data_IF_289819546903
#
_entry.id   IF_289819546903
#
_cell.length_a   1.000
_cell.length_b   1.000
_cell.length_c   1.000
_cell.angle_alpha   90.00
_cell.angle_beta   90.00
_cell.angle_gamma   90.00
#
_symmetry.space_group_name_H-M   'P 1'
#
loop_
_entity.id
_entity.type
_entity.pdbx_description
1 polymer ?
#
# COMPACT_ATOMS: atom_id res chain seq x y z
N UNK A 1 -4.58 -20.58 9.18
CA UNK A 1 -3.41 -20.28 8.80
C UNK A 1 -2.84 -19.45 7.89
N UNK A 2 -2.65 -20.01 6.86
CA UNK A 2 -2.33 -19.62 5.63
C UNK A 2 -2.49 -18.42 5.07
N UNK A 3 -3.88 -17.52 5.43
CA UNK A 3 -4.26 -16.43 5.27
C UNK A 3 -3.75 -15.22 5.93
N UNK A 4 -3.32 -15.78 7.54
CA UNK A 4 -2.94 -15.23 8.75
C UNK A 4 -1.06 -15.02 7.74
N UNK A 5 -0.39 -15.86 7.78
CA UNK A 5 0.72 -15.95 7.33
C UNK A 5 0.90 -15.41 5.90
N UNK A 6 0.40 -15.24 5.03
CA UNK A 6 -0.07 -14.36 3.87
C UNK A 6 0.08 -12.64 4.38
N UNK A 7 -1.14 -12.67 5.12
CA UNK A 7 -1.41 -11.10 5.46
C UNK A 7 0.08 -10.72 6.35
N UNK A 8 0.61 -11.59 7.54
CA UNK A 8 1.92 -10.61 8.00
C UNK A 8 3.09 -10.50 7.10
N UNK A 9 2.97 -11.61 5.78
CA UNK A 9 4.10 -11.52 4.69
C UNK A 9 4.21 -10.13 3.98
N UNK A 10 2.62 -9.76 3.51
CA UNK A 10 2.18 -8.82 2.99
C UNK A 10 2.31 -7.37 3.79
N UNK A 11 2.06 -7.91 5.24
CA UNK A 11 2.39 -6.22 6.18
C UNK A 11 3.84 -5.98 6.01
N UNK A 12 4.74 -6.95 5.97
CA UNK A 12 6.19 -7.25 6.10
C UNK A 12 6.80 -6.14 4.83
N UNK A 13 6.33 -6.71 3.45
CA UNK A 13 6.61 -5.81 2.56
C UNK A 13 6.49 -4.95 2.54
N UNK A 14 5.03 -4.39 3.33
CA UNK A 14 4.80 -2.68 2.75
C UNK A 14 5.73 -2.04 3.70
N UNK A 15 6.10 -2.58 4.85
CA UNK A 15 7.13 -1.89 5.67
C UNK A 15 8.41 -1.70 4.75
N UNK A 16 8.99 -2.73 4.09
CA UNK A 16 9.94 -2.52 3.17
C UNK A 16 9.59 -1.36 1.90
N UNK A 17 8.83 -1.68 1.61
CA UNK A 17 8.28 -0.66 0.03
C UNK A 17 8.26 0.81 0.22
N UNK A 18 7.61 1.16 1.83
CA UNK A 18 7.50 2.61 2.33
C UNK A 18 9.02 3.26 2.75
N UNK A 19 9.44 2.49 3.28
CA UNK A 19 11.22 2.17 3.77
C UNK A 19 11.78 2.68 2.23
N UNK A 20 11.73 2.04 1.16
CA UNK A 20 12.22 2.20 -0.30
C UNK A 20 11.52 3.46 -1.08
N UNK A 21 10.51 3.75 -1.44
CA UNK A 21 9.74 5.31 -1.26
C UNK A 21 10.45 6.02 -0.50
N UNK A 22 10.95 6.21 0.21
CA UNK A 22 11.16 7.47 1.27
C UNK A 22 12.69 7.28 0.58
N UNK A 23 13.62 6.64 0.79
CA UNK A 23 14.98 6.49 0.15
C UNK A 23 15.23 7.39 -1.23
N UNK A 24 13.90 6.42 -1.97
CA UNK A 24 13.77 6.91 -3.59
C UNK A 24 13.62 8.47 -3.49
N UNK A 25 13.02 8.76 -3.07
CA UNK A 25 12.48 10.61 -2.50
C UNK A 25 13.72 11.15 -2.10
N UNK A 26 14.30 10.95 -1.33
CA UNK A 26 15.34 11.50 -1.04
C UNK A 26 16.99 11.67 -2.20
N UNK A 27 17.03 10.39 -3.07
CA UNK A 27 18.00 10.29 -3.82
C UNK A 27 17.49 11.23 -4.99
N UNK A 28 16.03 11.37 -5.39
CA UNK A 28 15.51 12.16 -6.13
C UNK A 28 15.77 13.78 -6.32
N UNK A 29 15.39 14.47 -4.58
CA UNK A 29 16.13 15.08 -4.32
C UNK A 29 17.59 15.77 -4.24
N UNK A 30 18.28 14.87 -3.81
CA UNK A 30 19.99 14.99 -4.12
C UNK A 30 19.97 15.17 -5.85
N UNK A 31 19.44 14.45 -6.75
CA UNK A 31 19.63 14.20 -8.20
C UNK A 31 18.96 15.73 -8.57
N UNK A 32 18.37 16.13 -7.89
CA UNK A 32 17.89 17.89 -8.80
C UNK A 32 18.63 18.56 -8.31
N UNK A 33 18.74 18.28 -6.91
CA UNK A 33 19.98 19.50 -6.45
C UNK A 33 21.08 19.08 -7.55
N UNK A 34 21.88 18.79 -7.92
CA UNK A 34 23.13 18.37 -8.04
C UNK A 34 22.85 18.79 -9.95
N UNK A 35 21.76 18.46 -10.26
CA UNK A 35 21.49 19.21 -11.88
C UNK A 35 21.23 20.39 -11.69
N UNK A 36 20.41 21.33 -10.62
CA UNK A 36 20.28 22.72 -10.75
C UNK A 36 21.77 23.66 -10.23
N UNK A 37 22.63 23.17 -9.16
CA UNK A 37 23.82 23.96 -8.63
C UNK A 37 25.13 23.71 -9.25
N UNK A 38 24.94 21.84 -9.70
CA UNK A 38 27.08 21.74 -9.87
C UNK A 38 26.85 21.25 -11.40
N UNK A 39 25.51 20.96 -12.34
CA UNK A 39 25.57 20.83 -13.44
C UNK A 39 26.33 19.25 -13.99
N UNK A 40 26.52 18.40 -12.78
CA UNK A 40 27.27 17.46 -12.54
C UNK A 40 26.60 16.11 -13.31
N UNK A 41 24.98 16.16 -12.81
CA UNK A 41 24.24 14.79 -13.00
C UNK A 41 23.23 15.12 -14.12
N UNK A 42 23.29 14.19 -15.60
CA UNK A 42 22.52 14.35 -16.41
C UNK A 42 20.99 14.86 -16.17
N UNK A 43 19.91 15.33 -16.75
CA UNK A 43 18.61 15.60 -16.35
C UNK A 43 17.83 13.93 -16.70
N UNK A 44 18.31 13.09 -17.71
CA UNK A 44 18.28 11.68 -17.32
C UNK A 44 18.21 11.18 -16.12
N UNK A 45 18.86 11.14 -15.03
CA UNK A 45 19.13 10.38 -14.10
C UNK A 45 18.09 11.66 -12.96
N UNK A 46 17.73 12.48 -13.20
CA UNK A 46 16.62 13.03 -12.83
C UNK A 46 15.46 12.63 -12.70
N UNK A 47 15.38 12.26 -13.91
CA UNK A 47 13.81 11.50 -14.81
C UNK A 47 13.91 9.90 -14.29
N UNK A 48 15.14 9.25 -14.15
CA UNK A 48 14.89 8.02 -13.62
C UNK A 48 14.82 7.73 -12.27
N UNK A 49 15.19 9.26 -11.29
CA UNK A 49 15.38 9.21 -10.29
C UNK A 49 13.64 9.06 -9.62
N UNK A 50 12.93 10.14 -10.44
CA UNK A 50 11.74 10.60 -10.49
C UNK A 50 11.03 9.49 -10.92
N UNK A 51 11.34 8.15 -12.33
CA UNK A 51 10.60 7.28 -12.04
C UNK A 51 10.60 6.39 -11.14
N UNK A 52 11.67 5.74 -10.59
CA UNK A 52 11.63 5.00 -9.20
C UNK A 52 10.73 5.34 -8.38
N UNK A 53 10.53 6.41 -8.18
CA UNK A 53 9.69 7.07 -6.80
C UNK A 53 8.57 6.52 -7.66
N UNK A 54 7.89 6.81 -8.42
CA UNK A 54 6.57 6.73 -9.18
C UNK A 54 6.44 5.29 -8.77
N UNK A 55 7.44 4.38 -9.17
CA UNK A 55 7.39 2.67 -9.40
C UNK A 55 6.95 2.45 -7.78
N UNK A 56 7.40 2.73 -6.80
CA UNK A 56 7.99 2.67 -5.57
C UNK A 56 6.55 2.64 -4.88
N UNK A 57 6.00 4.06 -5.29
CA UNK A 57 4.87 4.73 -4.45
C UNK A 57 3.62 3.67 -5.03
N UNK A 58 3.57 3.37 -6.76
CA UNK A 58 3.03 2.02 -7.28
C UNK A 58 2.68 0.58 -6.44
N UNK A 59 3.58 0.13 -6.36
CA UNK A 59 3.95 -1.05 -5.58
C UNK A 59 3.50 -0.80 -4.01
N UNK A 60 4.00 -0.02 -3.37
CA UNK A 60 3.71 0.42 -1.89
C UNK A 60 1.68 -0.04 -2.48
N UNK A 61 1.26 1.23 -2.93
CA UNK A 61 -0.07 0.87 -3.26
C UNK A 61 -1.00 -0.35 -3.57
N UNK A 62 -0.20 -1.06 -4.49
CA UNK A 62 -0.95 -2.08 -4.72
C UNK A 62 -0.92 -3.53 -3.66
N UNK A 63 0.32 -3.00 -2.95
CA UNK A 63 0.38 -4.27 -1.60
C UNK A 63 -0.49 -3.61 -0.83
N UNK A 64 -0.52 -2.74 -0.10
CA UNK A 64 -1.87 -2.26 0.40
C UNK A 64 -3.28 -2.67 0.40
N UNK A 65 -3.65 -2.56 -1.44
CA UNK A 65 -4.57 -3.04 -1.62
C UNK A 65 -4.86 -4.41 -1.69
N UNK A 66 -3.74 -5.09 -1.79
CA UNK A 66 -4.06 -6.61 -1.76
C UNK A 66 -4.30 -7.15 0.06
N UNK A 67 -3.64 -6.28 1.04
CA UNK A 67 -3.71 -6.72 2.09
C UNK A 67 -5.08 -6.40 2.84
N UNK A 68 -5.71 -5.13 2.28
CA UNK A 68 -7.22 -4.92 2.43
C UNK A 68 -7.90 -6.07 1.78
N UNK A 69 -7.91 -6.03 0.46
CA UNK A 69 -8.73 -7.32 -0.05
C UNK A 69 -8.44 -9.06 0.81
N UNK A 70 -7.35 -9.46 1.05
CA UNK A 70 -6.59 -10.33 1.68
C UNK A 70 -8.17 -10.58 3.11
N UNK A 71 -7.92 -9.17 3.63
CA UNK A 71 -8.69 -9.00 5.43
C UNK A 71 -10.12 -9.25 5.02
N UNK A 72 -10.57 -8.19 3.75
CA UNK A 72 -11.85 -8.47 3.53
C UNK A 72 -12.35 -10.14 3.34
N UNK A 73 -11.56 -10.63 2.40
CA UNK A 73 -11.66 -12.48 2.46
C UNK A 73 -12.12 -12.71 3.44
N UNK A 74 -10.72 -12.88 4.49
CA UNK A 74 -11.10 -13.35 5.72
C UNK A 74 -12.04 -13.27 6.26
N UNK A 75 -13.16 -12.08 6.38
CA UNK A 75 -13.88 -11.30 7.42
C UNK A 75 -15.49 -12.20 6.49
N UNK A 76 -15.11 -12.30 5.09
CA UNK A 76 -16.59 -13.25 4.57
C UNK A 76 -16.31 -14.44 4.99
N UNK A 77 -15.15 -15.22 4.91
CA UNK A 77 -14.80 -16.64 4.86
C UNK A 77 -15.80 -17.06 6.28
N UNK A 78 -15.12 -15.98 7.08
CA UNK A 78 -15.21 -16.36 8.62
C UNK A 78 -16.98 -15.96 8.90
N UNK A 79 -17.55 -15.37 8.17
CA UNK A 79 -19.27 -14.59 8.41
C UNK A 79 -18.54 -13.41 9.74
N UNK A 80 -17.47 -12.91 9.73
CA UNK A 80 -17.35 -11.95 11.04
C UNK A 80 -17.90 -10.71 9.77
N UNK A 81 -18.06 -10.05 8.73
CA UNK A 81 -18.00 -8.90 8.02
C UNK A 81 -18.59 -8.42 8.66
N UNK A 82 -20.55 -8.65 8.99
CA UNK A 82 -21.25 -8.03 9.40
C UNK A 82 -20.53 -7.30 11.23
N UNK A 83 -20.07 -8.26 11.66
CA UNK A 83 -19.09 -7.37 12.99
C UNK A 83 -17.99 -6.79 12.61
N UNK A 84 -17.23 -7.54 12.03
CA UNK A 84 -15.96 -6.13 11.71
C UNK A 84 -16.76 -4.33 11.09
N UNK A 85 -17.73 -4.65 10.57
CA UNK A 85 -18.43 -3.40 9.84
C UNK A 85 -19.25 -2.81 10.87
N UNK A 86 -19.26 -3.38 12.17
CA UNK A 86 -20.69 -3.07 13.22
C UNK A 86 -22.07 -2.67 12.82
N UNK A 87 -22.60 -3.62 11.69
CA UNK A 87 -23.41 -3.85 11.23
C UNK A 87 -24.61 -4.73 11.37
N UNK A 88 -23.98 -5.62 12.48
CA UNK A 88 -24.46 -6.58 13.84
C UNK A 88 -26.06 -5.66 14.52
N UNK A 89 -26.61 -6.14 14.55
CA UNK A 89 -28.57 -5.33 15.13
C UNK A 89 -28.54 -4.10 14.16
N UNK A 90 -28.07 -3.61 13.03
CA UNK A 90 -28.41 -2.46 12.29
C UNK A 90 -29.87 -2.76 11.20
N UNK A 91 -31.00 -2.26 10.90
CA UNK A 91 -31.65 -2.86 9.94
C UNK A 91 -31.21 -1.80 8.59
N UNK A 92 -30.74 -2.50 7.76
CA UNK A 92 -30.69 -1.63 6.42
C UNK A 92 -31.54 -1.96 5.32
N UNK A 93 -32.21 -0.72 4.94
CA UNK A 93 -33.08 -0.64 4.15
C UNK A 93 -34.61 -1.86 4.46
N UNK A 94 -34.91 -1.89 5.68
CA UNK A 94 -36.28 -2.42 6.06
C UNK A 94 -36.28 -4.01 5.73
N UNK A 95 -35.22 -4.49 5.70
CA UNK A 95 -34.92 -5.94 5.49
C UNK A 95 -34.14 -6.67 6.75
N UNK A 96 -34.69 -7.54 7.74
CA UNK A 96 -34.01 -8.08 8.70
C UNK A 96 -33.18 -9.09 8.40
N UNK A 97 -32.02 -8.83 8.49
CA UNK A 97 -30.46 -10.19 7.96
C UNK A 97 -30.48 -10.81 8.86
N UNK A 98 -31.16 -11.97 8.95
CA UNK A 98 -31.92 -13.08 9.83
C UNK A 98 -29.80 -13.71 9.31
N UNK A 99 -30.18 -14.77 10.75
CA UNK A 99 -28.93 -15.41 11.32
C UNK A 99 -28.13 -15.75 10.03
#
# INVERSE_FOLDING_TARGET
>A
MEARSQAMSLASALQILRRQQQLSERTRELYQQQYLDLGSRPLLDVLNAEQEVYQARFAELQTESQLHQLQLNCLYNTGALRQAFALNHRSIQSVEIQP
#
